data_IF_721082974932
#
_entry.id   IF_721082974932
#
_cell.length_a   1.000
_cell.length_b   1.000
_cell.length_c   1.000
_cell.angle_alpha   90.00
_cell.angle_beta   90.00
_cell.angle_gamma   90.00
#
_symmetry.space_group_name_H-M   'P 1'
#
loop_
_entity.id
_entity.type
_entity.pdbx_description
1 polymer ?
#
# COMPACT_ATOMS: atom_id res chain seq x y z
N UNK A 1 -9.00 18.67 8.11
CA UNK A 1 -8.01 17.30 8.62
C UNK A 1 -7.56 17.26 7.35
N UNK A 2 -6.39 16.87 7.04
CA UNK A 2 -5.39 16.11 6.24
C UNK A 2 -5.87 14.86 5.82
N UNK A 3 -5.76 15.10 4.55
CA UNK A 3 -6.45 13.96 3.54
C UNK A 3 -5.80 13.64 2.54
N UNK A 4 -4.71 12.61 2.16
CA UNK A 4 -4.15 12.31 0.49
C UNK A 4 -4.70 10.77 0.28
N UNK A 5 -5.15 10.61 0.73
CA UNK A 5 -5.63 9.04 0.12
C UNK A 5 -5.55 9.03 -1.27
N UNK A 6 -6.45 9.75 -1.58
CA UNK A 6 -6.64 10.15 -3.69
C UNK A 6 -5.73 10.23 -4.36
N UNK A 7 -4.76 11.13 -4.12
CA UNK A 7 -3.71 11.66 -4.15
C UNK A 7 -2.54 10.74 -4.35
N UNK A 8 -1.97 9.89 -2.92
CA UNK A 8 -1.26 8.68 -2.99
C UNK A 8 -1.51 7.67 -3.61
N UNK A 9 -3.46 6.94 -3.58
CA UNK A 9 -3.59 6.50 -4.80
C UNK A 9 -2.96 6.22 -5.69
N UNK A 10 -3.61 7.24 -6.71
CA UNK A 10 -3.17 7.64 -8.00
C UNK A 10 -1.45 7.66 -8.23
N UNK A 11 -0.87 8.40 -7.22
CA UNK A 11 0.82 8.05 -7.55
C UNK A 11 1.23 6.61 -7.90
N UNK A 12 0.94 5.75 -6.79
CA UNK A 12 0.83 4.25 -6.41
C UNK A 12 0.58 3.62 -7.72
N UNK A 13 -0.94 4.25 -8.38
CA UNK A 13 -1.29 3.38 -9.39
C UNK A 13 -0.88 4.38 -10.78
N UNK A 14 -0.72 4.95 -10.68
CA UNK A 14 0.19 5.46 -12.02
C UNK A 14 1.34 5.06 -12.14
N UNK A 15 2.20 4.61 -11.08
CA UNK A 15 3.37 3.68 -11.37
C UNK A 15 3.13 2.73 -11.96
N UNK A 16 2.55 1.55 -11.14
CA UNK A 16 2.45 0.65 -11.58
C UNK A 16 1.94 0.37 -12.36
N UNK A 17 0.69 0.96 -13.44
CA UNK A 17 0.33 0.70 -14.55
C UNK A 17 1.63 1.01 -15.92
N UNK A 18 2.35 2.18 -15.18
CA UNK A 18 3.24 2.77 -16.32
C UNK A 18 4.04 1.15 -16.78
N UNK A 19 4.04 0.70 -15.33
CA UNK A 19 5.66 -0.10 -15.42
C UNK A 19 5.05 -2.12 -15.72
N UNK A 20 3.99 -2.10 -15.12
CA UNK A 20 3.34 -3.17 -15.56
C UNK A 20 1.87 -3.26 -15.93
N UNK A 21 2.30 -3.68 -17.76
CA UNK A 21 0.72 -3.57 -18.37
C UNK A 21 0.02 -4.61 -17.96
N UNK A 22 -1.59 -4.49 -17.75
CA UNK A 22 -2.57 -4.94 -17.55
C UNK A 22 -2.43 -5.36 -16.21
N UNK A 23 -2.18 -4.58 -15.01
CA UNK A 23 -1.56 -4.78 -13.60
C UNK A 23 -3.06 -4.43 -12.98
N UNK A 24 -3.84 -5.07 -11.95
CA UNK A 24 -5.20 -4.84 -11.48
C UNK A 24 -4.93 -4.18 -10.26
N UNK A 25 -4.98 -2.82 -10.05
CA UNK A 25 -4.92 -1.75 -8.98
C UNK A 25 -6.59 -1.33 -8.30
N UNK A 26 -6.80 -1.78 -7.32
CA UNK A 26 -7.66 -1.32 -6.31
C UNK A 26 -7.54 -1.02 -5.12
N UNK A 27 -8.26 0.32 -5.11
CA UNK A 27 -7.74 1.29 -3.56
C UNK A 27 -9.24 0.68 -2.61
N UNK A 28 -9.14 -0.55 -2.47
CA UNK A 28 -10.41 -1.23 -1.11
C UNK A 28 -9.70 -2.78 -0.77
N UNK A 29 -10.20 -3.37 -0.05
CA UNK A 29 -9.79 -4.80 0.11
C UNK A 29 -9.76 -5.78 -1.16
N UNK A 30 -9.11 -6.59 -1.04
CA UNK A 30 -9.09 -7.41 -2.10
C UNK A 30 -9.31 -8.84 -1.80
N UNK A 31 -10.03 -9.66 -2.83
CA UNK A 31 -10.29 -11.04 -2.33
C UNK A 31 -9.14 -11.89 -2.28
N UNK A 32 -9.24 -13.22 -1.49
CA UNK A 32 -7.82 -14.12 -1.45
C UNK A 32 -7.39 -14.46 -2.60
N UNK A 33 -8.67 -14.31 -4.08
CA UNK A 33 -9.14 -14.91 -5.49
C UNK A 33 -9.06 -13.69 -6.34
N UNK A 34 -7.87 -12.80 -6.68
CA UNK A 34 -8.77 -11.43 -7.63
C UNK A 34 -8.68 -12.29 -8.92
N UNK A 35 -10.04 -11.61 -9.44
CA UNK A 35 -9.68 -11.90 -10.29
C UNK A 35 -8.73 -11.67 -12.02
N UNK A 36 -8.20 -10.85 -11.72
CA UNK A 36 -7.31 -10.65 -12.76
C UNK A 36 -5.76 -10.69 -12.24
N UNK A 37 -4.17 -11.11 -12.25
CA UNK A 37 -2.94 -11.21 -11.96
C UNK A 37 -2.32 -10.30 -13.01
N UNK A 38 -0.95 -9.81 -12.43
CA UNK A 38 -0.66 -9.60 -11.25
C UNK A 38 -1.78 -8.60 -10.54
N UNK A 39 -2.45 -8.65 -9.23
CA UNK A 39 -3.33 -7.82 -8.30
C UNK A 39 -2.50 -6.85 -7.38
N UNK A 40 -3.33 -5.88 -7.03
CA UNK A 40 -3.11 -5.21 -6.29
C UNK A 40 -4.11 -4.20 -5.17
N UNK A 41 -4.29 -4.59 -3.57
CA UNK A 41 -4.78 -3.58 -2.98
C UNK A 41 -4.33 -2.84 -2.25
N UNK A 42 -4.50 -1.40 -2.39
CA UNK A 42 -3.90 -0.56 -1.79
C UNK A 42 -5.32 0.51 -0.98
N UNK A 43 -4.50 0.51 0.31
CA UNK A 43 -5.75 1.01 0.94
C UNK A 43 -5.19 1.74 2.06
N UNK A 44 -5.28 3.20 3.03
CA UNK A 44 -5.38 3.72 3.66
C UNK A 44 -5.99 2.90 5.07
N UNK A 45 -5.17 2.32 6.19
CA UNK A 45 -5.98 2.13 7.16
C UNK A 45 -5.96 2.80 8.09
N UNK A 46 -5.48 3.82 8.36
CA UNK A 46 -5.34 4.85 9.48
C UNK A 46 -5.15 6.03 8.52
N UNK A 47 -5.75 7.15 9.57
CA UNK A 47 -5.90 8.24 9.15
C UNK A 47 -6.22 9.48 10.94
N UNK A 48 -5.06 8.98 11.81
CA UNK A 48 -5.48 10.02 13.15
C UNK A 48 -4.68 10.55 13.47
N UNK A 49 -5.37 11.70 14.74
CA UNK A 49 -4.93 12.57 15.62
C UNK A 49 -3.66 11.71 16.13
N UNK A 50 -2.28 12.30 16.48
CA UNK A 50 -1.08 11.51 17.31
C UNK A 50 -1.80 12.39 18.87
N UNK A 51 -2.14 12.22 19.36
CA UNK A 51 -2.98 13.03 20.52
C UNK A 51 -1.92 13.23 21.67
N UNK A 52 -0.52 12.45 21.69
CA UNK A 52 0.28 13.05 22.62
C UNK A 52 1.44 14.16 21.95
N UNK A 53 1.29 14.23 20.40
CA UNK A 53 1.47 15.78 20.37
C UNK A 53 0.38 17.09 19.32
N UNK A 54 -0.60 16.66 20.05
CA UNK A 54 -1.90 17.53 19.98
C UNK A 54 -1.74 18.69 20.97
N UNK A 55 -2.71 19.80 21.11
CA UNK A 55 -2.21 20.92 21.89
C UNK A 55 -4.00 21.64 22.29
N UNK A 56 -4.60 22.05 22.76
CA UNK A 56 -5.33 22.82 23.61
C UNK A 56 -5.89 23.84 22.13
N UNK A 57 -5.23 24.19 21.87
CA UNK A 57 -5.55 25.37 20.40
C UNK A 57 -5.37 24.65 18.87
N UNK A 58 -4.45 23.37 18.47
CA UNK A 58 -4.96 23.16 17.62
C UNK A 58 -5.54 21.47 17.49
N UNK A 59 -5.95 20.95 16.92
CA UNK A 59 -6.84 19.59 17.10
C UNK A 59 -6.52 18.60 16.34
N UNK A 60 -5.09 19.09 15.35
CA UNK A 60 -4.15 18.47 14.25
C UNK A 60 -3.16 18.96 14.31
N UNK A 61 -2.45 18.47 15.25
CA UNK A 61 -1.11 18.72 15.19
C UNK A 61 -0.32 17.92 14.55
N UNK A 62 -0.17 16.43 14.84
CA UNK A 62 0.43 15.55 13.87
C UNK A 62 -1.09 14.85 13.50
N UNK A 63 -0.73 14.19 12.45
CA UNK A 63 -1.82 13.34 11.91
C UNK A 63 -0.74 11.96 11.57
N UNK A 64 -1.22 10.62 12.14
CA UNK A 64 -0.69 9.41 11.45
C UNK A 64 -1.22 8.96 10.31
N UNK A 65 -0.76 8.94 9.19
CA UNK A 65 -1.28 8.14 7.79
C UNK A 65 -0.68 6.70 8.46
N UNK A 66 -1.57 5.68 8.09
CA UNK A 66 -0.92 4.27 7.44
C UNK A 66 -1.95 3.78 6.11
N UNK A 67 -1.18 3.42 5.18
CA UNK A 67 -1.33 2.51 4.25
C UNK A 67 -0.90 0.74 4.22
N UNK A 68 -1.28 0.14 3.84
CA UNK A 68 -1.58 -1.26 3.11
C UNK A 68 -1.53 -1.67 1.81
N UNK A 69 -0.46 -2.25 1.50
CA UNK A 69 -0.60 -2.47 0.12
C UNK A 69 -0.36 -4.75 0.13
N UNK A 70 -1.13 -5.25 -0.82
CA UNK A 70 -1.73 -6.43 -0.93
C UNK A 70 -1.30 -6.76 -2.12
N UNK A 71 -0.18 -7.77 -2.72
CA UNK A 71 0.36 -7.75 -4.23
C UNK A 71 -0.20 -9.55 -4.33
N UNK A 72 -0.91 -9.65 -5.50
CA UNK A 72 -1.02 -10.80 -5.76
C UNK A 72 -0.21 -11.90 -7.08
N UNK A 73 0.10 -12.94 -7.44
CA UNK A 73 0.66 -13.42 -8.47
C UNK A 73 0.20 -15.22 -8.53
N UNK A 74 -0.32 -15.25 -9.62
CA UNK A 74 -0.46 -16.88 -10.24
C UNK A 74 0.88 -17.56 -10.86
N UNK A 75 1.54 -16.49 -11.03
CA UNK A 75 2.71 -17.32 -12.26
C UNK A 75 2.84 -18.61 -11.99
N UNK A 76 2.86 -19.39 -12.42
CA UNK A 76 3.81 -21.13 -12.22
C UNK A 76 4.96 -20.77 -11.91
N UNK A 77 5.74 -19.68 -12.59
CA UNK A 77 7.09 -19.49 -12.42
C UNK A 77 7.61 -17.95 -11.78
N UNK A 78 8.27 -17.56 -11.20
CA UNK A 78 8.96 -16.39 -10.24
C UNK A 78 7.41 -15.89 -9.61
N UNK A 79 6.80 -16.03 -9.38
CA UNK A 79 5.37 -15.64 -8.99
C UNK A 79 5.93 -14.76 -7.28
N UNK A 80 6.85 -15.15 -6.82
CA UNK A 80 7.63 -14.77 -5.85
C UNK A 80 8.62 -12.75 -6.02
N UNK A 81 8.65 -13.82 -7.00
CA UNK A 81 9.90 -12.32 -8.00
C UNK A 81 8.88 -11.34 -8.50
N UNK A 82 7.66 -11.47 -9.13
CA UNK A 82 6.89 -10.68 -9.59
C UNK A 82 6.67 -9.93 -8.26
N UNK A 83 5.98 -10.58 -6.89
CA UNK A 83 5.16 -10.29 -6.58
C UNK A 83 6.51 -8.81 -4.80
N UNK A 84 7.64 -9.17 -5.73
CA UNK A 84 8.79 -8.19 -4.82
C UNK A 84 8.93 -7.70 -5.37
N UNK A 85 8.39 -7.17 -7.22
CA UNK A 85 9.12 -6.32 -8.25
C UNK A 85 8.02 -5.34 -7.93
N UNK A 86 6.97 -5.73 -7.80
CA UNK A 86 5.70 -4.90 -7.84
C UNK A 86 5.67 -4.06 -6.20
N UNK A 87 6.27 -4.56 -5.59
CA UNK A 87 6.20 -4.21 -4.26
C UNK A 87 7.13 -2.64 -4.13
N UNK A 88 8.21 -3.12 -4.55
CA UNK A 88 9.75 -2.60 -4.38
C UNK A 88 9.16 -1.03 -5.28
N UNK A 89 8.50 -1.17 -6.42
CA UNK A 89 7.79 0.03 -6.94
C UNK A 89 6.80 0.45 -5.72
N UNK A 90 6.03 -0.10 -5.12
CA UNK A 90 4.87 0.43 -4.23
C UNK A 90 6.31 1.23 -3.47
N UNK A 91 6.88 0.81 -2.83
CA UNK A 91 7.99 1.49 -1.67
C UNK A 91 8.50 2.68 -2.30
N UNK A 92 9.56 2.43 -3.71
CA UNK A 92 9.74 3.86 -3.84
C UNK A 92 8.58 4.76 -4.24
N UNK A 93 7.37 4.54 -4.37
CA UNK A 93 6.67 5.91 -4.38
C UNK A 93 6.40 6.47 -2.91
N UNK A 94 5.80 5.93 -2.19
CA UNK A 94 5.59 6.00 -0.90
C UNK A 94 6.90 6.58 -0.54
N UNK A 95 7.54 5.68 -0.73
CA UNK A 95 9.16 6.72 -0.52
C UNK A 95 9.88 8.23 -0.75
N UNK A 96 8.87 8.01 -2.00
CA UNK A 96 9.09 10.00 -2.66
C UNK A 96 7.95 10.75 -1.89
N UNK A 97 7.27 10.18 -0.92
CA UNK A 97 6.11 10.93 -0.70
C UNK A 97 6.02 11.08 1.13
N UNK A 98 7.40 10.25 1.45
CA UNK A 98 8.52 10.73 2.91
C UNK A 98 7.28 9.30 3.82
N UNK A 99 6.99 8.15 2.99
CA UNK A 99 6.30 7.43 3.83
C UNK A 99 7.12 6.27 4.62
N UNK A 100 7.63 5.62 5.43
CA UNK A 100 8.14 4.64 5.91
C UNK A 100 7.90 3.40 5.67
N UNK A 101 8.70 2.44 5.15
CA UNK A 101 7.84 0.97 5.30
C UNK A 101 8.40 0.29 6.79
N UNK A 102 6.90 0.02 7.31
CA UNK A 102 6.83 -0.50 8.55
C UNK A 102 7.15 -1.98 8.45
N UNK A 103 6.36 -2.52 7.24
CA UNK A 103 6.19 -4.16 6.72
C UNK A 103 6.28 -4.46 6.23
N UNK A 104 6.94 -5.72 5.53
CA UNK A 104 6.82 -6.20 4.42
C UNK A 104 7.12 -7.74 4.29
N UNK A 105 5.96 -8.42 4.10
CA UNK A 105 6.64 -10.32 3.83
C UNK A 105 5.52 -10.62 3.15
N UNK A 106 5.83 -11.81 2.94
CA UNK A 106 4.83 -13.04 2.22
C UNK A 106 3.95 -13.42 3.12
N UNK A 107 2.62 -13.64 2.68
CA UNK A 107 1.64 -13.73 3.76
C UNK A 107 1.01 -15.01 3.36
N UNK A 108 0.27 -15.83 3.96
CA UNK A 108 -0.22 -16.97 3.76
C UNK A 108 -1.97 -16.56 2.72
N UNK A 109 -2.41 -17.23 2.06
CA UNK A 109 -3.13 -16.99 1.14
C UNK A 109 -3.95 -18.38 1.19
N UNK A 110 -5.54 -18.53 0.89
CA UNK A 110 -6.41 -19.53 1.40
C UNK A 110 -6.18 -20.31 -0.28
N UNK A 111 -5.31 -19.64 -1.12
CA UNK A 111 -5.07 -20.30 -2.11
C UNK A 111 -3.88 -20.32 -2.62
N UNK A 112 -3.36 -21.35 -2.22
CA UNK A 112 -1.35 -21.84 -2.26
C UNK A 112 -0.79 -21.61 -3.31
N UNK A 113 -2.07 -21.66 -4.68
CA UNK A 113 -1.15 -21.67 -5.98
C UNK A 113 -0.75 -19.88 -6.22
N UNK A 114 -1.39 -19.07 -5.23
CA UNK A 114 -1.16 -17.40 -5.09
C UNK A 114 -0.15 -17.06 -4.23
N UNK A 115 0.89 -16.48 -4.50
CA UNK A 115 2.06 -15.81 -3.61
C UNK A 115 0.83 -14.35 -3.45
N UNK A 116 1.11 -14.00 -1.93
CA UNK A 116 0.25 -12.80 -1.16
C UNK A 116 1.58 -12.03 -0.37
N UNK A 117 2.04 -11.20 -1.00
CA UNK A 117 3.29 -10.28 -0.05
C UNK A 117 1.98 -9.08 0.23
N UNK A 118 2.04 -8.74 1.32
CA UNK A 118 1.76 -7.46 1.95
C UNK A 118 3.28 -6.52 2.69
N UNK A 119 2.99 -5.17 2.77
CA UNK A 119 3.03 -4.48 2.63
C UNK A 119 3.08 -3.44 3.63
N UNK A 120 3.39 -2.47 4.63
CA UNK A 120 2.80 -0.99 5.27
C UNK A 120 3.58 -0.29 5.34
N UNK A 121 2.92 1.38 5.44
CA UNK A 121 3.39 2.09 5.28
C UNK A 121 2.98 3.45 6.33
N UNK A 122 3.78 4.07 6.63
CA UNK A 122 3.72 4.91 7.86
C UNK A 122 4.01 6.51 7.53
N UNK A 123 3.35 7.67 7.71
CA UNK A 123 4.11 8.92 7.81
C UNK A 123 3.45 9.54 9.18
N UNK A 124 3.75 10.55 9.59
CA UNK A 124 3.32 11.03 10.85
C UNK A 124 3.50 12.58 9.91
N UNK A 125 2.62 13.12 9.83
CA UNK A 125 2.42 14.92 9.31
C UNK A 125 2.34 16.04 10.59
N UNK A 126 3.12 16.36 10.16
CA UNK A 126 3.12 17.83 11.38
C UNK A 126 2.38 19.02 10.96
N UNK A 127 1.28 19.28 11.46
CA UNK A 127 0.27 20.87 10.38
C UNK A 127 1.30 21.76 10.98
#
# INVERSE_FOLDING_TARGET
MIDKETEIFNAVATALRKKFKGIYVIGAEMSPTPPKFPAVSFVQTNNSIKTEHSTFISLENVVTEDYKAEVFSNLEKGKEAQTKEITNVISDVMSEHNYARTFCEIVPNTDATINRRMSRYRKNNVI
#
